data_IF_007065464297
#
_entry.id   IF_007065464297
#
_cell.length_a   1.000
_cell.length_b   1.000
_cell.length_c   1.000
_cell.angle_alpha   90.00
_cell.angle_beta   90.00
_cell.angle_gamma   90.00
#
_symmetry.space_group_name_H-M   'P 1'
#
loop_
_entity.id
_entity.type
_entity.pdbx_description
1 polymer ?
#
# COMPACT_ATOMS: atom_id res chain seq x y z
N UNK A 1 -0.07 66.99 53.24
CA UNK A 1 -0.23 66.56 52.76
C UNK A 1 -0.97 66.66 51.35
N UNK A 2 -1.20 66.68 50.38
CA UNK A 2 -2.63 66.37 49.49
C UNK A 2 -2.55 65.11 48.65
N UNK A 3 -3.04 64.43 48.16
CA UNK A 3 -3.23 62.55 47.83
C UNK A 3 -2.88 62.85 46.13
N UNK A 4 -2.10 61.77 45.99
CA UNK A 4 -2.20 61.43 44.28
C UNK A 4 -2.86 60.24 44.53
N UNK A 5 -4.47 60.32 44.17
CA UNK A 5 -4.51 58.87 43.56
C UNK A 5 -3.86 58.15 42.40
N UNK A 6 -3.07 57.73 42.36
CA UNK A 6 -2.46 56.55 41.18
C UNK A 6 -3.82 55.28 40.78
N UNK A 7 -4.20 56.22 39.47
CA UNK A 7 -4.99 55.48 38.79
C UNK A 7 -4.96 54.36 38.66
N UNK A 8 -6.13 53.07 39.52
CA UNK A 8 -5.96 51.75 38.68
C UNK A 8 -6.05 51.23 37.48
N UNK A 9 -6.28 51.84 36.23
CA UNK A 9 -6.10 51.76 34.96
C UNK A 9 -5.51 51.75 33.71
N UNK A 10 -4.29 51.51 34.67
CA UNK A 10 -2.84 51.66 33.57
C UNK A 10 -2.21 50.01 33.90
N UNK A 11 -2.52 49.37 34.38
CA UNK A 11 -2.16 47.70 34.90
C UNK A 11 -2.94 46.89 34.30
N UNK A 12 -4.15 47.61 34.26
CA UNK A 12 -4.66 46.63 33.38
C UNK A 12 -5.09 46.42 31.89
N UNK A 13 -4.51 47.48 30.90
CA UNK A 13 -4.73 47.26 29.23
C UNK A 13 -3.45 46.01 28.92
N UNK A 14 -2.13 46.21 29.81
CA UNK A 14 -1.24 45.37 29.43
C UNK A 14 -1.84 43.92 29.60
N UNK A 15 -2.71 42.98 30.44
CA UNK A 15 -2.60 42.13 30.64
C UNK A 15 -4.18 41.64 29.96
N UNK A 16 -4.87 42.62 29.05
CA UNK A 16 -5.78 42.33 28.13
C UNK A 16 -5.25 41.97 26.85
N UNK A 17 -3.60 42.54 26.41
CA UNK A 17 -3.11 42.48 24.89
C UNK A 17 -2.57 41.27 25.07
N UNK A 18 -2.65 40.53 25.75
CA UNK A 18 -1.98 39.01 25.96
C UNK A 18 -3.02 37.75 26.07
N UNK A 19 -3.68 37.98 26.19
CA UNK A 19 -5.10 36.81 25.75
C UNK A 19 -5.92 37.09 24.26
N UNK A 20 -5.39 38.04 23.78
CA UNK A 20 -6.26 38.23 22.36
C UNK A 20 -5.60 37.47 21.29
N UNK A 21 -4.27 37.14 21.49
CA UNK A 21 -2.86 36.24 20.68
C UNK A 21 -3.16 34.90 20.55
N UNK A 22 -4.26 34.37 21.59
CA UNK A 22 -4.71 32.93 21.60
C UNK A 22 -5.82 32.27 20.87
N UNK A 23 -6.60 33.06 20.09
CA UNK A 23 -7.68 32.59 19.63
C UNK A 23 -8.63 32.56 18.34
N UNK A 24 -7.40 32.90 17.56
CA UNK A 24 -7.65 32.84 16.07
C UNK A 24 -7.09 31.34 15.90
N UNK A 25 -7.30 30.40 16.36
CA UNK A 25 -7.33 28.68 15.72
C UNK A 25 -8.70 28.48 16.09
N UNK A 26 -9.47 27.84 15.24
CA UNK A 26 -10.51 27.21 14.93
C UNK A 26 -12.00 28.09 14.50
N UNK A 27 -11.99 28.51 13.43
CA UNK A 27 -13.65 28.49 12.64
C UNK A 27 -12.62 28.93 11.41
N UNK A 28 -12.32 27.98 10.77
CA UNK A 28 -12.93 27.92 8.61
C UNK A 28 -14.19 27.77 8.87
N UNK A 29 -15.26 28.62 8.67
CA UNK A 29 -16.62 28.22 8.18
C UNK A 29 -16.45 28.59 7.10
N UNK A 30 -16.40 27.59 6.10
CA UNK A 30 -16.82 27.12 4.60
C UNK A 30 -17.63 28.39 4.52
N UNK A 31 -17.93 29.15 3.50
CA UNK A 31 -18.15 30.03 2.87
C UNK A 31 -17.60 30.97 1.69
N UNK A 32 -18.07 30.04 0.36
CA UNK A 32 -18.09 30.52 -1.25
C UNK A 32 -16.68 30.90 -1.81
N UNK A 33 -16.61 30.85 -3.17
CA UNK A 33 -15.97 29.86 -3.70
C UNK A 33 -15.16 31.25 -4.67
N UNK A 34 -13.69 30.72 -4.32
CA UNK A 34 -12.67 31.02 -5.30
C UNK A 34 -11.64 29.86 -5.63
N UNK A 35 -11.42 29.87 -6.56
CA UNK A 35 -10.20 28.85 -7.05
C UNK A 35 -8.97 28.75 -6.21
N UNK A 36 -9.10 28.12 -5.29
CA UNK A 36 -7.45 27.82 -4.91
C UNK A 36 -7.16 27.24 -5.80
N UNK A 37 -5.62 27.85 -6.19
CA UNK A 37 -4.74 26.76 -7.13
C UNK A 37 -4.01 26.11 -5.61
N UNK A 38 -3.92 24.50 -5.72
CA UNK A 38 -3.26 23.68 -4.77
C UNK A 38 -1.86 23.85 -6.05
N UNK A 39 -0.71 24.15 -4.99
CA UNK A 39 0.56 24.00 -5.52
C UNK A 39 0.89 22.57 -5.64
N UNK A 40 1.20 22.07 -7.15
CA UNK A 40 1.06 20.86 -7.67
C UNK A 40 2.31 19.83 -6.65
N UNK A 41 3.05 20.53 -5.99
CA UNK A 41 4.03 20.02 -5.38
C UNK A 41 3.49 18.91 -3.50
N UNK A 42 2.40 19.35 -3.72
CA UNK A 42 1.60 18.42 -2.75
C UNK A 42 1.29 17.32 -3.15
N UNK A 43 0.66 17.34 -4.24
CA UNK A 43 -0.26 16.45 -5.14
C UNK A 43 0.32 14.96 -5.24
N UNK A 44 2.17 14.65 -4.93
CA UNK A 44 2.75 13.54 -5.14
C UNK A 44 3.35 13.11 -4.25
N UNK A 45 2.91 13.58 -2.76
CA UNK A 45 3.07 12.87 -1.42
C UNK A 45 2.04 11.99 -1.02
N UNK A 46 0.85 12.65 -1.70
CA UNK A 46 -0.24 12.07 -0.95
C UNK A 46 -0.53 10.80 -1.64
N UNK A 47 -0.30 10.42 -2.93
CA UNK A 47 -0.97 9.42 -3.63
C UNK A 47 0.71 8.76 -3.33
N UNK A 48 1.56 9.05 -3.54
CA UNK A 48 2.70 8.22 -3.26
C UNK A 48 2.49 6.80 -1.57
N UNK A 49 2.28 7.55 -0.85
CA UNK A 49 1.64 7.08 0.52
C UNK A 49 0.65 5.95 0.62
N UNK A 50 -0.45 7.25 -0.34
CA UNK A 50 -1.60 6.32 -0.43
C UNK A 50 -1.59 4.67 -0.88
N UNK A 51 -1.03 5.02 -1.67
CA UNK A 51 -0.61 3.55 -3.03
C UNK A 51 0.72 2.70 -2.22
N UNK A 52 1.22 3.39 -1.00
CA UNK A 52 2.21 2.16 0.04
C UNK A 52 1.35 1.87 1.14
N UNK A 53 0.59 2.63 1.79
CA UNK A 53 -0.43 2.19 2.71
C UNK A 53 -1.55 1.22 2.18
N UNK A 54 -1.97 1.12 1.15
CA UNK A 54 -2.65 -0.07 0.05
C UNK A 54 -1.44 -1.24 -0.22
N UNK A 55 -0.33 -0.77 -0.27
CA UNK A 55 0.24 -2.02 -0.48
C UNK A 55 0.62 -3.14 0.84
N UNK A 56 0.75 -1.97 1.72
CA UNK A 56 0.63 -2.28 3.47
C UNK A 56 -0.33 -3.77 3.62
N UNK A 57 -1.32 -2.85 3.44
CA UNK A 57 -2.29 -3.65 4.03
C UNK A 57 -2.67 -4.80 2.87
N UNK A 58 -2.57 -4.94 1.91
CA UNK A 58 -2.57 -5.78 0.86
C UNK A 58 -1.31 -7.34 1.46
N UNK A 59 -0.51 -6.89 1.70
CA UNK A 59 0.82 -7.53 1.78
C UNK A 59 0.35 -7.89 3.44
N UNK A 60 0.15 -7.53 4.41
CA UNK A 60 -0.47 -7.86 5.26
C UNK A 60 0.48 -7.69 6.94
N UNK A 61 1.30 -6.33 6.06
CA UNK A 61 2.03 -5.79 6.78
C UNK A 61 1.24 -5.46 7.78
N UNK A 62 1.53 -5.92 9.45
CA UNK A 62 0.11 -6.02 10.62
C UNK A 62 0.84 -4.19 10.79
N UNK A 63 -0.06 -3.56 11.27
CA UNK A 63 -0.25 -2.68 12.53
C UNK A 63 0.58 -3.35 13.81
N UNK A 64 1.70 -2.32 14.54
CA UNK A 64 2.24 -2.27 15.47
C UNK A 64 1.04 -3.66 16.86
N UNK A 65 1.56 -4.52 17.36
CA UNK A 65 0.23 -5.35 18.73
C UNK A 65 -0.59 -5.99 17.79
N UNK A 66 -0.36 -6.41 16.65
CA UNK A 66 -1.28 -7.76 16.20
C UNK A 66 -0.38 -8.94 16.08
N UNK A 67 -1.21 -10.19 16.45
CA UNK A 67 -0.17 -11.28 16.41
C UNK A 67 -0.72 -12.07 15.55
N UNK A 68 0.43 -12.78 13.99
CA UNK A 68 -0.34 -13.74 13.49
C UNK A 68 0.53 -15.18 13.42
N UNK A 69 -0.42 -16.26 13.56
CA UNK A 69 0.00 -17.66 13.79
C UNK A 69 1.21 -17.75 12.25
N UNK A 70 2.04 -18.48 12.84
CA UNK A 70 2.88 -18.90 11.76
C UNK A 70 2.60 -20.33 10.70
N UNK A 71 1.24 -20.98 11.60
CA UNK A 71 1.31 -21.94 10.89
C UNK A 71 0.89 -22.09 8.79
N UNK A 72 1.25 -22.55 8.30
CA UNK A 72 1.18 -22.15 7.09
C UNK A 72 0.29 -23.62 6.34
N UNK A 73 -0.87 -22.92 6.07
CA UNK A 73 -2.12 -23.68 5.53
C UNK A 73 -1.82 -23.90 3.91
N UNK A 74 -1.81 -25.28 3.32
CA UNK A 74 -1.82 -24.95 1.52
C UNK A 74 -3.29 -25.23 1.63
N UNK A 75 -3.81 -24.53 0.40
CA UNK A 75 -4.35 -23.92 -0.09
C UNK A 75 -4.78 -24.68 -1.80
N UNK A 76 -5.96 -25.23 -1.85
CA UNK A 76 -5.91 -25.74 -3.44
C UNK A 76 -6.13 -24.88 -4.31
N UNK A 77 -5.78 -25.08 -5.68
CA UNK A 77 -5.79 -23.84 -7.03
C UNK A 77 -5.98 -24.60 -8.06
N UNK A 78 -6.20 -24.12 -9.43
CA UNK A 78 -6.43 -24.83 -10.52
C UNK A 78 -5.34 -24.23 -11.33
N UNK A 79 -4.70 -23.36 -11.04
CA UNK A 79 -3.44 -23.08 -12.14
C UNK A 79 -2.74 -23.97 -12.00
N UNK A 80 -2.26 -24.84 -13.73
CA UNK A 80 -0.92 -25.92 -13.54
C UNK A 80 -0.19 -25.42 -14.14
N UNK A 81 -0.18 -24.69 -14.66
CA UNK A 81 1.34 -23.55 -15.57
C UNK A 81 1.48 -21.97 -15.46
N UNK A 82 2.64 -21.64 -15.23
CA UNK A 82 2.89 -20.28 -14.90
C UNK A 82 4.18 -19.88 -16.15
N UNK A 83 3.53 -18.94 -16.97
CA UNK A 83 4.94 -18.64 -17.63
C UNK A 83 5.67 -16.88 -17.47
N UNK A 84 6.87 -16.99 -17.56
CA UNK A 84 7.39 -16.04 -17.55
C UNK A 84 7.83 -15.37 -18.51
N UNK A 85 7.11 -13.96 -19.05
CA UNK A 85 7.39 -13.07 -20.37
C UNK A 85 8.46 -11.97 -19.68
N UNK A 86 9.51 -11.77 -21.08
CA UNK A 86 10.09 -10.48 -20.68
C UNK A 86 9.60 -9.68 -22.27
N UNK A 87 8.58 -8.29 -22.75
CA UNK A 87 8.23 -7.89 -23.77
C UNK A 87 7.33 -9.22 -24.57
N UNK A 88 8.20 -9.96 -25.34
CA UNK A 88 7.28 -10.66 -26.32
C UNK A 88 8.22 -12.05 -25.92
N UNK A 89 9.55 -12.15 -25.42
CA UNK A 89 10.17 -13.23 -24.97
C UNK A 89 9.81 -14.56 -23.98
N UNK A 90 9.80 -15.53 -24.30
CA UNK A 90 9.33 -16.53 -23.13
C UNK A 90 10.75 -16.65 -22.31
N UNK A 91 10.91 -16.70 -21.03
CA UNK A 91 12.10 -16.81 -20.62
C UNK A 91 11.75 -17.81 -19.41
N UNK A 92 10.76 -17.93 -18.84
CA UNK A 92 10.45 -19.39 -18.37
C UNK A 92 9.30 -20.02 -18.12
N UNK A 93 9.03 -20.95 -18.03
CA UNK A 93 8.17 -21.65 -17.56
C UNK A 93 7.87 -22.96 -16.54
N UNK A 94 7.18 -22.91 -15.68
CA UNK A 94 6.81 -23.94 -14.33
C UNK A 94 5.80 -24.30 -14.67
N UNK A 95 5.61 -25.76 -14.13
CA UNK A 95 4.26 -26.71 -13.76
C UNK A 95 3.72 -26.15 -12.34
N UNK A 96 2.98 -25.77 -12.10
CA UNK A 96 2.58 -25.21 -10.58
C UNK A 96 1.38 -26.02 -9.77
N UNK A 97 1.42 -27.22 -10.69
CA UNK A 97 0.04 -28.25 -9.98
C UNK A 97 0.67 -28.53 -8.84
N UNK A 98 1.87 -28.57 -8.49
CA UNK A 98 3.16 -29.21 -7.59
C UNK A 98 3.32 -28.17 -6.22
N UNK A 99 2.73 -26.73 -6.39
CA UNK A 99 3.09 -25.87 -5.72
C UNK A 99 2.31 -25.34 -5.28
N UNK A 100 2.53 -25.71 -3.86
CA UNK A 100 1.54 -24.96 -2.41
C UNK A 100 1.54 -23.73 -2.50
N UNK A 101 -0.04 -23.37 -2.28
CA UNK A 101 -0.17 -21.70 -2.07
C UNK A 101 -0.48 -21.82 -0.20
N UNK A 102 0.35 -20.81 0.07
CA UNK A 102 0.52 -20.50 1.55
C UNK A 102 -0.51 -19.60 1.88
N UNK A 103 -1.29 -20.06 3.11
CA UNK A 103 -1.68 -19.35 3.59
C UNK A 103 -0.85 -19.06 5.16
N UNK A 104 -0.26 -18.03 5.71
CA UNK A 104 0.22 -18.29 6.58
C UNK A 104 0.05 -17.09 7.78
N UNK A 105 -1.22 -17.48 8.94
CA UNK A 105 -1.76 -16.76 9.49
C UNK A 105 -2.56 -15.48 8.70
N UNK A 106 -2.74 -14.19 9.15
CA UNK A 106 -3.08 -13.17 8.44
C UNK A 106 -2.75 -12.95 6.62
N UNK A 107 -1.86 -13.05 6.08
CA UNK A 107 -1.43 -13.43 5.06
C UNK A 107 -1.91 -14.49 4.08
N UNK A 108 -1.92 -14.54 3.01
CA UNK A 108 -2.30 -15.48 1.92
C UNK A 108 -1.49 -14.88 0.40
N UNK A 109 -0.68 -15.98 0.69
CA UNK A 109 0.16 -15.49 -0.78
C UNK A 109 1.04 -17.14 -1.91
N UNK A 110 1.02 -16.83 -2.67
CA UNK A 110 1.81 -17.48 -3.58
C UNK A 110 2.78 -17.34 -4.21
N UNK A 111 3.91 -18.30 -4.13
CA UNK A 111 5.38 -18.39 -4.25
C UNK A 111 5.88 -18.79 -5.45
N UNK A 112 6.77 -18.18 -6.17
CA UNK A 112 6.93 -19.18 -8.01
C UNK A 112 8.33 -18.67 -8.08
N UNK A 113 8.42 -19.65 -7.84
CA UNK A 113 10.71 -19.88 -7.80
C UNK A 113 10.75 -20.10 -8.99
N UNK A 114 11.41 -19.45 -9.82
CA UNK A 114 11.97 -19.40 -10.90
C UNK A 114 13.30 -20.26 -11.18
N UNK A 115 13.64 -21.12 -11.08
CA UNK A 115 15.35 -22.25 -11.23
C UNK A 115 15.80 -22.20 -12.01
N UNK A 116 15.32 -21.83 -13.54
CA UNK A 116 16.06 -21.22 -14.51
C UNK A 116 16.12 -20.20 -14.91
N UNK A 117 15.06 -19.04 -14.64
CA UNK A 117 15.12 -17.80 -15.20
C UNK A 117 16.68 -16.59 -14.44
N UNK A 118 17.64 -16.05 -15.65
CA UNK A 118 18.48 -15.74 -15.53
C UNK A 118 18.42 -14.32 -14.27
N UNK A 119 17.30 -13.87 -14.63
CA UNK A 119 17.50 -11.75 -14.01
C UNK A 119 16.28 -12.29 -12.85
N UNK A 120 15.42 -13.20 -12.47
CA UNK A 120 14.25 -13.19 -11.83
C UNK A 120 14.56 -14.90 -10.48
N UNK A 121 14.59 -14.39 -9.29
CA UNK A 121 14.82 -15.77 -8.86
C UNK A 121 13.43 -16.06 -8.08
N UNK A 122 12.39 -15.24 -7.70
CA UNK A 122 11.25 -15.21 -6.94
C UNK A 122 9.85 -14.31 -7.69
N UNK A 123 9.12 -14.44 -7.65
CA UNK A 123 7.88 -14.00 -7.99
C UNK A 123 6.55 -14.35 -6.37
N UNK A 124 6.34 -13.80 -6.21
CA UNK A 124 5.26 -13.79 -4.72
C UNK A 124 3.47 -12.78 -5.04
N UNK A 125 2.55 -13.95 -5.23
CA UNK A 125 1.69 -13.07 -5.13
C UNK A 125 0.89 -13.10 -4.30
N UNK A 126 0.63 -11.55 -3.40
CA UNK A 126 -0.07 -11.19 -2.36
C UNK A 126 -1.76 -11.25 -2.53
N UNK A 127 -2.58 -11.83 -1.53
CA UNK A 127 -3.81 -11.99 -1.89
C UNK A 127 -4.49 -10.89 -0.54
N UNK A 128 -5.61 -10.42 -1.07
CA UNK A 128 -6.82 -9.29 -0.18
C UNK A 128 -6.37 -10.34 1.44
N UNK A 129 -7.16 -9.28 2.02
CA UNK A 129 -7.52 -10.12 3.68
C UNK A 129 -9.03 -9.57 3.83
N UNK A 130 -9.98 -10.62 4.10
CA UNK A 130 -11.19 -10.22 4.31
C UNK A 130 -12.56 -10.78 3.32
N UNK A 131 -13.03 -9.68 3.51
CA UNK A 131 -14.35 -10.13 2.37
C UNK A 131 -13.63 -9.13 1.11
N UNK A 132 -12.60 -8.94 0.81
CA UNK A 132 -12.22 -8.97 -0.59
C UNK A 132 -11.21 -9.96 -0.95
N UNK A 133 -11.51 -10.37 -2.12
CA UNK A 133 -10.98 -11.63 -2.81
C UNK A 133 -9.68 -11.23 -3.85
N UNK A 134 -8.82 -12.04 -4.18
CA UNK A 134 -7.91 -12.12 -5.42
C UNK A 134 -6.40 -11.19 -4.75
N UNK A 135 -5.70 -11.43 -5.60
CA UNK A 135 -4.26 -11.07 -6.00
C UNK A 135 -4.31 -9.19 -6.05
N UNK A 136 -3.43 -9.04 -4.54
CA UNK A 136 -4.13 -7.23 -4.70
C UNK A 136 -2.26 -6.91 -4.72
N UNK A 137 -1.09 -7.53 -4.68
CA UNK A 137 -0.10 -7.29 -4.82
C UNK A 137 1.17 -8.27 -5.37
N UNK A 138 2.13 -7.80 -5.78
CA UNK A 138 3.30 -8.62 -6.82
C UNK A 138 4.65 -8.25 -6.04
N UNK A 139 5.43 -8.72 -5.64
CA UNK A 139 6.83 -8.70 -5.13
C UNK A 139 7.64 -9.85 -5.88
N UNK A 140 8.63 -8.70 -6.49
CA UNK A 140 9.58 -9.69 -7.10
C UNK A 140 10.99 -9.59 -6.91
N UNK A 141 11.61 -10.69 -6.99
CA UNK A 141 12.97 -11.08 -6.59
C UNK A 141 13.76 -11.19 -7.15
N UNK A 142 14.83 -10.04 -8.18
CA UNK A 142 15.51 -10.82 -8.40
C UNK A 142 17.00 -11.50 -8.00
N UNK A 143 17.15 -12.20 -9.02
CA UNK A 143 18.84 -13.28 -8.91
C UNK A 143 20.25 -12.10 -7.87
N UNK A 144 20.15 -11.18 -8.34
CA UNK A 144 20.90 -10.13 -7.60
C UNK A 144 20.47 -9.53 -6.21
N UNK A 145 18.91 -10.17 -6.13
CA UNK A 145 18.80 -10.37 -4.55
C UNK A 145 18.18 -9.18 -4.25
N UNK A 146 17.78 -8.34 -5.45
CA UNK A 146 17.17 -6.26 -5.73
C UNK A 146 15.71 -7.35 -4.91
N UNK A 147 14.78 -6.53 -4.25
CA UNK A 147 13.13 -6.91 -4.14
C UNK A 147 12.65 -5.57 -4.46
N UNK A 148 11.59 -5.58 -4.98
CA UNK A 148 10.71 -4.56 -5.32
C UNK A 148 8.98 -5.45 -5.58
N UNK A 149 8.47 -4.41 -4.34
CA UNK A 149 6.59 -4.79 -4.42
C UNK A 149 5.96 -3.76 -5.65
N UNK A 150 4.95 -4.26 -5.84
CA UNK A 150 3.97 -3.92 -6.80
C UNK A 150 2.76 -3.82 -6.17
N UNK A 151 1.95 -2.67 -5.96
CA UNK A 151 0.52 -2.35 -5.76
C UNK A 151 -0.12 -3.53 -7.78
N UNK A 152 -1.23 -3.93 -7.58
CA UNK A 152 -1.65 -4.32 -8.44
C UNK A 152 -3.19 -3.92 -8.34
N UNK A 153 -3.20 -3.31 -9.91
CA UNK A 153 -4.64 -2.47 -9.77
C UNK A 153 -5.52 -3.30 -10.74
N UNK A 154 -5.85 -4.65 -10.31
CA UNK A 154 -6.75 -5.85 -10.92
C UNK A 154 -8.03 -5.78 -10.08
N UNK A 155 -9.16 -5.74 -11.45
CA UNK A 155 -10.94 -5.90 -10.52
C UNK A 155 -10.85 -7.25 -9.89
N UNK A 156 -11.54 -7.37 -8.54
CA UNK A 156 -11.45 -8.53 -7.73
C UNK A 156 -11.55 -9.65 -8.32
N UNK A 157 -12.84 -9.44 -9.17
CA UNK A 157 -13.43 -10.80 -10.09
C UNK A 157 -12.22 -11.38 -10.92
N UNK A 158 -11.05 -11.02 -11.32
CA UNK A 158 -9.96 -11.02 -11.93
C UNK A 158 -8.72 -11.31 -11.53
N UNK A 159 -9.00 -10.68 -10.45
CA UNK A 159 -7.53 -11.02 -9.02
C UNK A 159 -7.56 -12.25 -8.77
N UNK A 160 -9.13 -12.97 -8.80
CA UNK A 160 -9.25 -14.25 -8.33
C UNK A 160 -8.42 -15.03 -8.94
N UNK A 161 -7.65 -16.32 -7.81
CA UNK A 161 -6.88 -17.49 -8.82
C UNK A 161 -6.32 -17.86 -9.51
N UNK A 162 -8.37 -18.38 -9.21
CA UNK A 162 -8.94 -19.45 -10.31
C UNK A 162 -9.13 -18.75 -11.39
N UNK A 163 -9.32 -17.32 -12.30
CA UNK A 163 -9.52 -16.80 -12.98
C UNK A 163 -8.72 -15.79 -13.81
N UNK A 164 -7.57 -15.38 -12.97
CA UNK A 164 -6.37 -14.77 -13.22
C UNK A 164 -5.91 -15.11 -13.93
N UNK A 165 -5.66 -14.34 -15.52
CA UNK A 165 -4.96 -14.83 -16.82
C UNK A 165 -3.39 -14.21 -16.71
N UNK A 166 -3.23 -12.79 -16.62
CA UNK A 166 -1.78 -12.35 -16.40
C UNK A 166 -1.51 -11.19 -15.49
N UNK A 167 -0.58 -10.95 -14.81
CA UNK A 167 0.26 -10.11 -14.46
C UNK A 167 1.35 -9.64 -15.51
N UNK A 168 1.31 -8.21 -15.51
CA UNK A 168 2.15 -7.40 -16.57
C UNK A 168 2.51 -6.67 -15.29
N UNK A 169 4.12 -5.98 -15.00
CA UNK A 169 4.82 -5.58 -14.39
C UNK A 169 6.06 -5.13 -14.72
N UNK A 170 6.34 -3.51 -15.16
CA UNK A 170 7.66 -3.34 -15.75
C UNK A 170 8.26 -3.82 -16.89
N UNK A 171 7.43 -4.31 -17.57
CA UNK A 171 8.03 -5.31 -18.96
C UNK A 171 7.84 -6.49 -18.75
N UNK A 172 7.47 -6.99 -17.66
CA UNK A 172 7.52 -8.04 -17.20
C UNK A 172 6.12 -8.83 -17.59
N UNK A 173 5.76 -9.71 -18.07
CA UNK A 173 4.60 -10.61 -17.69
C UNK A 173 4.56 -11.72 -17.54
N UNK A 174 3.49 -12.41 -16.04
CA UNK A 174 3.07 -13.87 -15.69
C UNK A 174 2.06 -13.83 -16.64
N UNK A 175 2.00 -15.37 -17.08
CA UNK A 175 0.50 -15.71 -18.12
C UNK A 175 0.07 -16.75 -17.32
N UNK A 176 -1.17 -17.03 -16.44
CA UNK A 176 -1.40 -17.97 -16.12
C UNK A 176 -2.53 -19.55 -16.73
N UNK A 177 -2.05 -20.68 -17.02
CA UNK A 177 -2.58 -21.51 -17.75
C UNK A 177 -3.21 -23.04 -16.69
N UNK A 178 -4.37 -22.85 -17.07
CA UNK A 178 -4.82 -24.38 -16.78
C UNK A 178 -4.35 -25.53 -17.37
#
# INVERSE_FOLDING_TARGET
>A
MKNQKLSKNTISVSLLLSFLLTFFGTACRDTSPDAGWVPLSLITVAKNMEDQEKLNQCMGVLPPGYLCTADLTPFPTNILRVDLRIGNEQISTLDTTSLPYYSGGCTRYYDIVWNDAKILKRSTLFFWRGNKLGVCAIQIQKTNGETKNYLLNLPEEEGKIDVLKEVSIDGMTLTFSR
#
